data_IF_566590574925
#
_entry.id   IF_566590574925
#
_cell.length_a   1.000
_cell.length_b   1.000
_cell.length_c   1.000
_cell.angle_alpha   90.00
_cell.angle_beta   90.00
_cell.angle_gamma   90.00
#
_symmetry.space_group_name_H-M   'P 1'
#
loop_
_entity.id
_entity.type
_entity.pdbx_description
1 polymer ?
#
# COMPACT_ATOMS: atom_id res chain seq x y z
N UNK A 1 -26.03 -6.08 -8.06
CA UNK A 1 -24.36 -6.72 -7.83
C UNK A 1 -24.95 -8.19 -7.30
N UNK A 2 -25.13 -8.56 -6.01
CA UNK A 2 -25.83 -9.62 -5.87
C UNK A 2 -26.65 -10.67 -6.39
N UNK A 3 -27.51 -10.29 -7.19
CA UNK A 3 -28.43 -10.84 -8.29
C UNK A 3 -27.47 -11.40 -9.61
N UNK A 4 -26.56 -10.17 -10.19
CA UNK A 4 -25.89 -11.06 -10.90
C UNK A 4 -24.49 -11.59 -10.25
N UNK A 5 -23.60 -11.86 -9.35
CA UNK A 5 -23.17 -12.81 -8.34
C UNK A 5 -23.92 -13.80 -8.62
N UNK A 6 -25.10 -14.37 -8.30
CA UNK A 6 -25.50 -15.63 -8.22
C UNK A 6 -26.05 -15.98 -9.40
N UNK A 7 -26.12 -15.11 -10.90
CA UNK A 7 -26.58 -15.25 -12.30
C UNK A 7 -25.46 -15.90 -12.83
N UNK A 8 -24.13 -15.15 -12.19
CA UNK A 8 -22.54 -15.61 -12.33
C UNK A 8 -22.31 -17.01 -12.16
N UNK A 9 -23.20 -17.13 -11.32
CA UNK A 9 -22.57 -18.47 -10.06
C UNK A 9 -23.25 -19.88 -10.83
N UNK A 10 -24.61 -19.71 -11.59
CA UNK A 10 -25.47 -20.41 -12.33
C UNK A 10 -24.99 -20.73 -13.67
N UNK A 11 -24.10 -19.53 -14.51
CA UNK A 11 -23.50 -19.59 -16.00
C UNK A 11 -22.59 -19.39 -15.52
N UNK A 12 -21.45 -19.62 -15.38
CA UNK A 12 -19.83 -18.71 -15.41
C UNK A 12 -19.46 -18.43 -16.67
N UNK A 13 -20.17 -19.21 -17.66
CA UNK A 13 -19.41 -19.17 -18.94
C UNK A 13 -19.96 -17.52 -19.61
N UNK A 14 -20.91 -17.07 -19.40
CA UNK A 14 -21.78 -16.03 -19.71
C UNK A 14 -20.84 -14.56 -19.75
N UNK A 15 -20.26 -14.18 -20.78
CA UNK A 15 -20.02 -12.95 -21.10
C UNK A 15 -20.56 -12.05 -20.75
N UNK A 16 -21.74 -11.53 -21.16
CA UNK A 16 -22.34 -10.55 -20.93
C UNK A 16 -22.73 -10.29 -19.27
N UNK A 17 -23.07 -11.03 -18.41
CA UNK A 17 -23.45 -10.91 -17.12
C UNK A 17 -21.82 -10.61 -16.44
N UNK A 18 -20.43 -10.97 -17.06
CA UNK A 18 -19.65 -10.73 -16.97
C UNK A 18 -19.12 -9.71 -16.83
N UNK A 19 -19.94 -9.06 -18.08
CA UNK A 19 -19.48 -7.41 -18.61
C UNK A 19 -20.55 -6.66 -17.43
N UNK A 20 -21.64 -6.76 -17.36
CA UNK A 20 -22.62 -6.39 -16.54
C UNK A 20 -21.88 -6.22 -14.67
N UNK A 21 -21.48 -7.32 -14.52
CA UNK A 21 -20.96 -7.06 -12.86
C UNK A 21 -19.47 -6.17 -12.84
N UNK A 22 -18.93 -6.15 -13.94
CA UNK A 22 -17.46 -5.16 -14.09
C UNK A 22 -17.67 -3.77 -14.45
N UNK A 23 -19.15 -4.14 -15.30
CA UNK A 23 -19.60 -1.72 -15.17
C UNK A 23 -20.00 -1.70 -13.78
N UNK A 24 -20.77 -2.20 -12.97
CA UNK A 24 -21.43 -2.34 -11.52
C UNK A 24 -20.51 -1.92 -11.17
N UNK A 25 -19.11 -2.53 -10.83
CA UNK A 25 -17.93 -2.72 -9.86
C UNK A 25 -17.54 -1.30 -10.43
N UNK A 26 -17.49 -1.33 -11.71
CA UNK A 26 -16.84 0.15 -12.12
C UNK A 26 -17.68 1.44 -11.44
N UNK A 27 -18.52 1.12 -11.37
CA UNK A 27 -20.16 2.48 -10.83
C UNK A 27 -19.65 2.54 -9.36
N UNK A 28 -19.69 1.14 -8.95
CA UNK A 28 -19.64 1.50 -7.52
C UNK A 28 -18.10 2.13 -7.34
N UNK A 29 -17.13 1.34 -7.53
CA UNK A 29 -16.04 1.82 -7.11
C UNK A 29 -15.49 3.92 -7.33
N UNK A 30 -15.79 4.07 -8.90
CA UNK A 30 -16.28 5.60 -9.00
C UNK A 30 -17.05 6.20 -8.33
N UNK A 31 -17.94 5.60 -7.41
CA UNK A 31 -19.11 6.67 -6.53
C UNK A 31 -18.57 6.27 -5.14
N UNK A 32 -17.34 5.49 -4.93
CA UNK A 32 -17.16 5.32 -3.37
C UNK A 32 -15.65 6.58 -3.30
N UNK A 33 -15.11 6.32 -4.69
CA UNK A 33 -13.55 7.55 -4.87
C UNK A 33 -14.43 8.82 -4.77
N UNK A 34 -15.21 9.20 -5.28
CA UNK A 34 -15.81 10.47 -5.52
C UNK A 34 -16.30 10.69 -4.26
N UNK A 35 -17.01 10.03 -3.44
CA UNK A 35 -17.74 10.57 -2.52
C UNK A 35 -16.53 10.70 -1.32
N UNK A 36 -15.49 9.80 -0.88
CA UNK A 36 -13.85 10.05 -0.45
C UNK A 36 -13.86 11.27 -0.84
N UNK A 37 -13.32 11.87 -1.87
CA UNK A 37 -12.89 12.67 -2.44
C UNK A 37 -13.52 14.20 -1.62
N UNK A 38 -15.22 14.22 -2.50
CA UNK A 38 -16.13 14.86 -1.53
C UNK A 38 -15.65 14.90 0.22
N UNK A 39 -15.68 14.05 0.85
CA UNK A 39 -15.47 14.06 2.15
C UNK A 39 -14.13 14.85 3.08
N UNK A 40 -13.10 14.45 1.80
CA UNK A 40 -11.91 15.22 2.08
C UNK A 40 -12.26 17.25 1.83
N UNK A 41 -12.93 17.13 0.94
CA UNK A 41 -13.11 18.40 0.72
C UNK A 41 -13.40 18.96 1.85
N UNK A 42 -14.80 18.52 2.01
CA UNK A 42 -16.28 18.80 3.23
C UNK A 42 -14.61 19.15 4.56
N UNK A 43 -14.23 18.09 4.88
CA UNK A 43 -12.91 18.53 6.15
C UNK A 43 -12.12 19.98 5.67
N UNK A 44 -11.57 19.71 4.87
CA UNK A 44 -10.40 21.50 4.77
C UNK A 44 -11.83 22.74 4.49
N UNK A 45 -12.77 22.56 3.95
CA UNK A 45 -13.80 23.20 4.02
C UNK A 45 -14.34 23.93 5.92
N UNK A 46 -14.65 22.88 6.44
CA UNK A 46 -14.69 22.74 7.52
C UNK A 46 -13.30 23.47 8.48
N UNK A 47 -12.61 23.02 8.56
CA UNK A 47 -11.09 23.49 9.25
C UNK A 47 -10.77 25.08 8.60
N UNK A 48 -10.85 25.55 7.18
CA UNK A 48 -10.68 26.46 6.76
C UNK A 48 -11.98 27.69 7.00
N UNK A 49 -13.03 27.31 6.79
CA UNK A 49 -14.36 28.06 8.01
C UNK A 49 -14.07 28.42 9.43
N UNK A 50 -13.44 27.76 9.99
CA UNK A 50 -13.19 27.57 11.40
C UNK A 50 -11.80 28.68 11.63
N UNK A 51 -10.95 28.31 11.25
CA UNK A 51 -9.57 29.28 11.11
C UNK A 51 -10.11 30.83 10.71
N UNK A 52 -11.03 31.07 9.80
CA UNK A 52 -11.62 32.32 9.29
C UNK A 52 -12.32 33.25 10.27
N UNK A 53 -13.57 32.00 10.90
CA UNK A 53 -14.11 32.78 12.08
C UNK A 53 -13.26 33.36 13.75
N UNK A 54 -12.34 32.04 13.68
CA UNK A 54 -11.23 32.40 14.81
C UNK A 54 -10.59 33.74 14.60
N UNK A 55 -10.02 34.00 13.48
CA UNK A 55 -9.74 35.28 13.03
C UNK A 55 -10.32 36.19 12.96
N UNK A 56 -11.75 36.22 12.63
CA UNK A 56 -12.80 37.30 13.03
C UNK A 56 -12.80 37.89 14.56
N UNK A 57 -13.03 37.22 15.05
CA UNK A 57 -13.49 36.79 16.71
C UNK A 57 -11.72 37.47 16.87
N UNK A 58 -10.96 37.20 17.13
CA UNK A 58 -9.82 37.72 17.61
C UNK A 58 -9.49 38.95 16.79
N UNK A 59 -9.98 39.64 15.82
CA UNK A 59 -10.24 40.87 15.34
C UNK A 59 -11.09 41.46 15.79
N UNK A 60 -12.22 41.42 16.09
CA UNK A 60 -13.36 42.02 16.73
C UNK A 60 -13.18 42.12 18.16
N UNK A 61 -12.05 41.45 18.89
CA UNK A 61 -11.79 41.46 20.32
C UNK A 61 -10.64 42.53 20.45
N UNK A 62 -9.69 42.13 19.31
CA UNK A 62 -8.89 43.40 19.49
C UNK A 62 -8.92 45.20 20.00
N UNK A 63 -10.19 44.50 18.57
CA UNK A 63 -11.28 46.38 18.63
C UNK A 63 -11.42 46.71 19.69
N UNK A 64 -12.40 45.99 20.46
CA UNK A 64 -12.90 46.10 21.87
C UNK A 64 -11.90 46.41 23.12
N UNK A 65 -10.96 45.92 22.68
CA UNK A 65 -9.71 46.48 23.84
C UNK A 65 -9.19 47.68 23.67
N UNK A 66 -8.72 48.16 22.66
CA UNK A 66 -8.36 49.48 22.62
C UNK A 66 -9.67 50.22 23.47
N UNK A 67 -9.05 51.04 24.65
CA UNK A 67 -9.38 52.23 25.50
C UNK A 67 -9.89 53.57 24.53
N UNK A 68 -10.83 54.09 24.88
CA UNK A 68 -11.11 55.56 24.27
C UNK A 68 -10.28 56.81 24.58
N UNK A 69 -8.76 56.72 23.50
CA UNK A 69 -8.24 58.01 23.67
C UNK A 69 -8.75 58.85 23.55
N UNK A 70 -8.61 59.83 24.04
CA UNK A 70 -9.80 61.72 23.70
C UNK A 70 -8.77 61.81 23.06
N UNK A 71 -9.39 61.74 21.87
CA UNK A 71 -9.14 62.60 20.21
C UNK A 71 -10.25 63.51 19.83
N UNK A 72 -10.01 64.61 19.47
CA UNK A 72 -10.77 65.71 19.47
C UNK A 72 -11.40 65.50 18.05
N UNK A 73 -11.64 64.38 17.05
CA UNK A 73 -12.45 63.89 15.89
C UNK A 73 -13.88 63.93 15.85
N UNK A 74 -14.44 64.38 14.83
CA UNK A 74 -15.86 64.20 15.12
C UNK A 74 -16.38 62.77 15.22
N UNK A 75 -16.91 61.99 16.62
CA UNK A 75 -17.22 60.61 16.84
C UNK A 75 -18.30 60.13 15.33
N UNK A 76 -18.52 60.97 14.34
CA UNK A 76 -19.55 60.55 12.90
C UNK A 76 -18.04 60.06 12.08
N UNK A 77 -16.97 61.25 11.44
CA UNK A 77 -15.68 60.11 10.96
C UNK A 77 -15.54 59.18 10.87
N UNK A 78 -15.14 58.99 12.10
CA UNK A 78 -14.53 57.53 12.44
C UNK A 78 -15.40 56.69 12.54
N UNK A 79 -17.28 56.74 12.90
CA UNK A 79 -17.71 55.55 12.48
C UNK A 79 -18.19 55.30 10.51
N UNK A 80 -17.76 56.51 9.67
CA UNK A 80 -17.78 56.44 8.36
C UNK A 80 -16.81 55.77 7.97
N UNK A 81 -15.34 55.74 8.43
CA UNK A 81 -13.92 55.53 7.76
C UNK A 81 -14.00 53.91 8.37
N UNK A 82 -14.87 53.75 9.63
CA UNK A 82 -14.76 52.09 9.81
C UNK A 82 -15.69 51.10 9.39
N UNK A 83 -16.91 51.93 8.67
CA UNK A 83 -18.15 50.86 8.00
C UNK A 83 -16.99 50.99 6.90
N UNK A 84 -16.65 51.82 6.27
CA UNK A 84 -15.73 51.48 4.51
C UNK A 84 -15.02 50.11 5.26
N UNK A 85 -14.25 50.45 6.30
CA UNK A 85 -12.89 49.54 5.83
C UNK A 85 -13.91 47.73 6.24
N UNK A 86 -14.59 47.89 7.20
CA UNK A 86 -15.47 47.05 7.52
C UNK A 86 -15.75 46.11 5.99
N UNK A 87 -16.64 46.98 5.15
CA UNK A 87 -17.12 46.32 3.99
C UNK A 87 -15.79 45.75 3.04
N UNK A 88 -15.13 46.67 2.88
CA UNK A 88 -13.55 46.46 2.01
C UNK A 88 -13.64 44.75 2.58
N UNK A 89 -13.52 44.84 4.02
CA UNK A 89 -12.95 43.56 4.50
C UNK A 89 -13.65 42.66 3.99
N UNK A 90 -15.01 42.76 3.88
CA UNK A 90 -16.03 41.57 3.81
C UNK A 90 -16.14 41.16 1.88
N UNK A 91 -15.62 42.30 1.17
CA UNK A 91 -15.80 42.32 -0.05
C UNK A 91 -14.29 41.37 -0.95
N UNK A 92 -13.50 41.84 0.31
CA UNK A 92 -12.27 40.63 -0.04
C UNK A 92 -12.47 39.63 0.40
N UNK A 93 -12.78 39.51 1.64
CA UNK A 93 -12.85 37.89 1.89
C UNK A 93 -13.99 37.27 1.39
N UNK A 94 -14.87 37.75 0.45
CA UNK A 94 -15.71 36.91 -0.07
C UNK A 94 -15.15 36.54 -1.79
N UNK A 95 -14.41 37.99 -1.99
CA UNK A 95 -13.84 37.55 -3.23
C UNK A 95 -12.83 36.40 -3.34
N UNK A 96 -12.06 36.05 -2.30
CA UNK A 96 -11.25 35.16 -2.00
C UNK A 96 -12.13 33.83 -2.12
N UNK A 97 -13.02 33.80 -1.49
CA UNK A 97 -13.81 32.95 -1.00
C UNK A 97 -14.61 32.03 -2.38
N UNK A 98 -15.28 33.43 -3.44
CA UNK A 98 -15.75 32.51 -4.50
C UNK A 98 -14.21 32.51 -5.38
N UNK A 99 -13.34 33.19 -5.52
CA UNK A 99 -11.55 32.53 -6.73
C UNK A 99 -11.49 31.22 -5.74
N UNK A 100 -11.83 30.85 -4.66
CA UNK A 100 -10.98 29.81 -4.29
C UNK A 100 -12.09 28.62 -4.46
N UNK A 101 -13.46 28.85 -4.33
CA UNK A 101 -14.65 27.99 -4.89
C UNK A 101 -14.54 27.66 -6.05
N UNK A 102 -14.03 28.76 -7.18
CA UNK A 102 -13.94 28.49 -8.28
C UNK A 102 -12.67 27.93 -8.95
N UNK A 103 -11.96 27.61 -8.42
CA UNK A 103 -10.28 26.98 -8.42
C UNK A 103 -11.09 25.63 -7.99
N UNK A 104 -11.42 25.30 -7.16
CA UNK A 104 -11.90 24.30 -7.03
C UNK A 104 -13.02 22.97 -7.59
N UNK A 105 -14.18 23.87 -8.41
CA UNK A 105 -14.99 24.02 -9.89
C UNK A 105 -13.79 23.27 -10.93
N UNK A 106 -12.93 23.81 -10.95
CA UNK A 106 -12.47 23.38 -12.13
C UNK A 106 -12.37 21.70 -12.61
N UNK A 107 -12.89 21.38 -13.65
CA UNK A 107 -13.10 19.76 -13.81
C UNK A 107 -11.60 19.34 -13.34
N UNK A 108 -11.57 18.67 -12.31
CA UNK A 108 -10.26 17.22 -11.86
C UNK A 108 -10.63 16.51 -13.10
N UNK A 109 -9.98 16.29 -14.04
CA UNK A 109 -9.80 15.06 -14.94
C UNK A 109 -9.37 13.74 -14.05
N UNK A 110 -10.25 12.81 -13.12
CA UNK A 110 -10.30 11.70 -12.69
C UNK A 110 -8.98 10.81 -13.74
N UNK A 111 -7.90 10.14 -13.46
CA UNK A 111 -6.95 9.46 -13.55
C UNK A 111 -7.36 7.92 -14.40
N UNK A 112 -8.77 7.78 -14.31
CA UNK A 112 -10.15 7.12 -14.81
C UNK A 112 -10.66 7.54 -16.23
N UNK A 113 -10.43 8.82 -16.51
CA UNK A 113 -11.35 9.93 -17.70
C UNK A 113 -10.51 9.44 -18.80
N UNK A 114 -9.22 8.85 -18.72
CA UNK A 114 -8.25 8.26 -19.60
C UNK A 114 -8.50 7.53 -20.94
N UNK A 115 -10.21 7.35 -21.48
CA UNK A 115 -10.60 6.48 -22.46
C UNK A 115 -9.50 5.94 -23.11
N UNK A 116 -8.95 6.96 -23.81
CA UNK A 116 -7.61 6.99 -25.17
C UNK A 116 -6.50 5.89 -24.55
N UNK A 117 -6.17 5.69 -23.19
CA UNK A 117 -5.29 4.13 -22.99
C UNK A 117 -6.36 2.97 -23.36
N UNK A 118 -7.44 3.00 -23.09
CA UNK A 118 -8.48 1.55 -22.86
C UNK A 118 -8.47 1.34 -24.42
N UNK A 119 -8.71 2.32 -25.21
CA UNK A 119 -8.93 2.30 -27.09
C UNK A 119 -7.52 1.37 -27.49
N UNK A 120 -6.74 2.09 -26.74
CA UNK A 120 -4.80 1.64 -27.14
C UNK A 120 -4.60 -0.04 -26.71
N UNK A 121 -5.67 -0.10 -25.74
CA UNK A 121 -5.30 -1.78 -25.13
C UNK A 121 -6.34 -2.73 -25.43
N UNK A 122 -7.22 -2.27 -26.30
CA UNK A 122 -8.16 -2.91 -27.31
C UNK A 122 -7.66 -3.26 -28.57
N UNK A 123 -6.67 -3.38 -29.42
CA UNK A 123 -6.08 -3.42 -30.51
C UNK A 123 -4.70 -4.67 -30.20
N UNK A 124 -4.39 -4.71 -28.95
CA UNK A 124 -3.85 -6.21 -29.02
C UNK A 124 -4.27 -7.23 -28.50
N UNK A 125 -4.40 -8.34 -28.69
CA UNK A 125 -5.02 -9.32 -28.64
C UNK A 125 -5.13 -9.35 -27.50
N UNK A 126 -6.02 -10.07 -25.92
CA UNK A 126 -5.80 -9.75 -24.73
C UNK A 126 -4.88 -10.59 -24.14
N UNK A 127 -3.68 -10.20 -24.01
CA UNK A 127 -2.92 -11.15 -23.22
C UNK A 127 -3.43 -11.96 -21.58
N UNK A 128 -4.25 -12.49 -22.14
CA UNK A 128 -4.94 -13.33 -20.51
C UNK A 128 -3.44 -13.65 -20.03
N UNK A 129 -3.80 -12.98 -18.67
CA UNK A 129 -2.70 -12.96 -17.71
C UNK A 129 -2.48 -14.23 -17.29
N UNK A 130 -1.33 -15.37 -17.11
CA UNK A 130 -1.58 -16.54 -16.88
C UNK A 130 -2.06 -16.77 -15.65
N UNK A 131 -2.71 -17.90 -15.33
CA UNK A 131 -3.57 -18.13 -14.03
C UNK A 131 -2.87 -18.48 -12.91
N UNK A 132 -3.31 -17.96 -12.28
CA UNK A 132 -2.30 -17.77 -10.52
C UNK A 132 -2.93 -19.72 -10.26
N UNK A 133 -1.35 -20.17 -9.89
CA UNK A 133 -1.37 -21.26 -9.18
C UNK A 133 -2.59 -21.48 -8.96
N UNK A 134 -3.20 -23.10 -8.92
CA UNK A 134 -4.67 -23.01 -8.18
C UNK A 134 -4.24 -23.55 -6.91
N UNK A 135 -4.51 -23.80 -5.86
CA UNK A 135 -4.93 -24.48 -4.51
C UNK A 135 -4.15 -25.85 -4.48
N UNK A 136 -4.11 -26.32 -5.17
CA UNK A 136 -3.86 -27.97 -5.26
C UNK A 136 -2.29 -27.94 -5.57
N UNK A 137 -2.21 -27.29 -6.82
CA UNK A 137 -0.54 -26.63 -7.18
C UNK A 137 0.07 -26.24 -6.13
N UNK A 138 -0.27 -25.16 -5.30
CA UNK A 138 0.41 -24.35 -3.62
C UNK A 138 0.19 -25.39 -3.07
N UNK A 139 -0.55 -26.19 -2.78
CA UNK A 139 -0.23 -27.45 -1.45
C UNK A 139 0.68 -28.60 -2.32
N UNK A 140 1.49 -28.73 -3.50
CA UNK A 140 2.58 -29.42 -3.39
C UNK A 140 3.71 -28.77 -3.65
N UNK A 141 3.73 -27.38 -2.68
CA UNK A 141 4.87 -26.68 -2.85
C UNK A 141 5.05 -26.50 -1.20
N UNK A 142 6.24 -25.52 -0.87
CA UNK A 142 5.66 -24.96 0.69
C UNK A 142 6.43 -23.30 0.07
N UNK A 143 4.82 -22.76 -0.48
CA UNK A 143 5.09 -21.33 -1.15
C UNK A 143 4.85 -19.94 0.16
N UNK A 144 5.00 -20.39 1.43
CA UNK A 144 4.76 -19.59 2.31
C UNK A 144 5.54 -19.95 3.50
N UNK A 145 5.48 -19.49 5.14
CA UNK A 145 5.55 -19.73 5.74
C UNK A 145 4.52 -20.26 7.05
N UNK A 146 5.05 -21.65 6.83
CA UNK A 146 4.56 -22.95 7.48
C UNK A 146 3.26 -24.03 6.11
N UNK A 147 3.77 -23.42 5.16
CA UNK A 147 3.11 -23.64 4.23
C UNK A 147 2.01 -23.74 3.59
N UNK A 148 0.94 -24.10 2.90
CA UNK A 148 -0.15 -23.37 2.36
C UNK A 148 -1.09 -23.29 3.57
N UNK A 149 -1.13 -24.17 4.61
CA UNK A 149 -2.35 -24.29 5.78
C UNK A 149 -1.78 -23.36 6.86
N UNK A 150 -0.49 -23.29 7.22
CA UNK A 150 0.40 -22.49 7.93
C UNK A 150 -0.10 -23.49 8.88
N UNK A 151 -0.50 -24.63 9.15
CA UNK A 151 -0.69 -25.28 10.16
C UNK A 151 0.85 -26.39 10.66
N UNK A 152 1.26 -27.32 9.46
CA UNK A 152 2.04 -28.14 9.47
C UNK A 152 3.15 -28.73 8.48
N UNK A 153 3.69 -29.24 8.69
CA UNK A 153 4.51 -29.80 7.67
C UNK A 153 4.18 -30.76 6.57
N UNK A 154 4.76 -30.78 5.31
CA UNK A 154 4.33 -31.79 4.21
C UNK A 154 3.67 -32.73 4.77
N UNK A 155 2.62 -33.81 3.54
CA UNK A 155 2.74 -35.04 3.59
C UNK A 155 4.19 -35.29 3.01
N UNK A 156 4.91 -36.73 4.03
CA UNK A 156 6.10 -36.73 3.84
C UNK A 156 6.53 -37.28 4.73
N UNK A 157 7.02 -38.48 4.82
CA UNK A 157 8.64 -38.76 5.80
C UNK A 157 9.61 -38.24 5.93
N UNK A 158 9.28 -37.54 7.43
CA UNK A 158 10.71 -36.58 7.74
C UNK A 158 11.58 -37.49 8.00
N UNK A 159 13.33 -36.77 7.67
CA UNK A 159 14.42 -37.93 8.06
C UNK A 159 14.46 -37.63 9.58
N UNK A 160 14.55 -38.35 9.85
CA UNK A 160 14.69 -38.79 11.62
C UNK A 160 16.22 -39.32 12.00
N UNK A 161 17.14 -39.02 11.34
CA UNK A 161 18.61 -39.20 11.16
C UNK A 161 19.55 -38.96 10.23
N UNK A 162 19.89 -37.03 11.18
CA UNK A 162 20.16 -36.09 10.51
C UNK A 162 21.27 -35.34 11.30
N UNK A 163 22.51 -34.87 11.17
CA UNK A 163 23.21 -34.08 11.96
C UNK A 163 23.72 -33.20 11.22
N UNK A 164 23.74 -31.96 12.16
CA UNK A 164 24.52 -30.51 10.72
C UNK A 164 26.16 -30.56 10.91
N UNK A 165 26.44 -31.01 12.07
CA UNK A 165 27.59 -30.61 12.61
C UNK A 165 28.63 -31.93 11.75
N UNK A 166 28.05 -33.13 11.18
CA UNK A 166 29.44 -34.12 10.66
C UNK A 166 28.69 -34.03 9.25
N UNK A 167 27.43 -33.23 8.71
CA UNK A 167 26.67 -33.33 7.99
C UNK A 167 25.96 -34.72 7.67
N UNK A 168 25.49 -35.47 8.42
CA UNK A 168 25.03 -36.92 8.01
C UNK A 168 23.67 -36.47 7.82
N UNK A 169 23.20 -36.80 6.71
CA UNK A 169 21.85 -36.64 6.12
C UNK A 169 21.28 -35.45 5.58
N UNK A 170 22.32 -34.15 5.59
CA UNK A 170 22.75 -33.55 4.77
C UNK A 170 22.93 -33.55 3.28
N UNK A 171 21.97 -33.14 2.80
CA UNK A 171 22.46 -32.91 0.95
C UNK A 171 23.38 -32.22 0.66
N UNK A 172 22.76 -30.79 0.82
CA UNK A 172 24.05 -29.44 1.08
C UNK A 172 23.74 -28.60 1.89
N UNK A 173 24.74 -27.98 1.87
CA UNK A 173 24.69 -26.48 2.79
C UNK A 173 25.23 -25.65 1.98
N UNK A 174 24.60 -24.68 2.19
CA UNK A 174 24.95 -22.94 1.43
C UNK A 174 25.29 -21.91 2.47
N UNK A 175 26.14 -20.62 2.22
CA UNK A 175 25.66 -19.78 3.01
C UNK A 175 24.98 -18.73 2.28
N UNK A 176 23.66 -18.09 3.46
CA UNK A 176 22.83 -17.15 2.77
C UNK A 176 24.10 -15.49 3.08
N UNK A 177 23.81 -14.81 1.77
CA UNK A 177 24.82 -13.76 1.93
C UNK A 177 24.36 -12.98 2.83
N UNK A 178 23.57 -12.47 3.31
CA UNK A 178 23.24 -11.66 4.16
C UNK A 178 22.10 -12.53 5.50
N UNK A 179 22.41 -11.81 6.65
CA UNK A 179 21.64 -12.29 8.14
C UNK A 179 20.18 -12.07 7.74
N UNK A 180 19.43 -13.00 8.16
CA UNK A 180 17.55 -12.47 8.06
C UNK A 180 16.95 -13.58 9.19
N UNK A 181 15.87 -13.56 9.25
CA UNK A 181 15.11 -14.71 9.74
C UNK A 181 13.79 -15.03 9.62
N UNK A 182 14.20 -14.69 7.97
CA UNK A 182 12.65 -15.71 7.05
C UNK A 182 12.85 -16.87 7.06
N UNK A 183 11.79 -17.82 6.89
CA UNK A 183 11.56 -18.91 6.55
C UNK A 183 12.07 -18.77 4.96
N UNK A 184 12.55 -20.23 4.44
CA UNK A 184 12.64 -20.37 2.81
C UNK A 184 10.96 -20.59 2.82
N UNK A 185 11.11 -20.35 1.16
CA UNK A 185 9.98 -20.94 0.77
C UNK A 185 10.63 -21.65 -0.50
N UNK A 186 9.79 -22.94 -0.92
CA UNK A 186 9.75 -23.61 -2.29
C UNK A 186 8.47 -23.30 -3.02
N UNK A 187 9.11 -23.15 -4.06
CA UNK A 187 8.44 -23.45 -5.82
C UNK A 187 8.73 -24.04 -6.26
N UNK A 188 8.60 -25.21 -6.68
CA UNK A 188 9.21 -26.30 -8.07
C UNK A 188 10.61 -26.65 -7.40
N UNK A 189 11.88 -26.43 -8.06
CA UNK A 189 12.83 -26.87 -8.15
C UNK A 189 14.04 -25.63 -7.57
N UNK A 190 13.05 -24.51 -6.89
CA UNK A 190 13.51 -23.23 -6.43
C UNK A 190 13.61 -22.64 -4.46
N UNK A 191 14.14 -22.15 -3.84
CA UNK A 191 14.44 -22.32 -2.83
C UNK A 191 14.56 -20.36 -2.82
N UNK A 192 13.60 -19.41 -2.00
CA UNK A 192 13.55 -18.67 -2.28
C UNK A 192 13.91 -18.12 -0.71
N UNK A 193 14.60 -16.81 -0.47
CA UNK A 193 15.21 -16.38 1.08
C UNK A 193 15.06 -14.62 1.07
N UNK A 194 14.88 -14.32 2.00
CA UNK A 194 15.13 -12.80 2.37
C UNK A 194 16.47 -12.84 3.03
N UNK A 195 16.98 -11.68 2.87
CA UNK A 195 18.34 -11.18 3.80
C UNK A 195 18.44 -9.38 3.67
N UNK A 196 19.09 -9.10 5.07
CA UNK A 196 19.49 -7.54 4.67
C UNK A 196 20.14 -6.99 6.08
N UNK A 197 20.65 -6.13 6.03
CA UNK A 197 21.44 -5.13 6.72
C UNK A 197 20.90 -3.70 7.03
N UNK A 198 21.88 -2.93 7.53
CA UNK A 198 21.47 -1.20 7.11
C UNK A 198 21.37 -0.77 5.83
N UNK A 199 22.06 -1.36 5.33
CA UNK A 199 22.15 -0.74 3.73
C UNK A 199 21.88 -1.37 2.92
N UNK A 200 21.81 -2.71 2.91
CA UNK A 200 20.90 -3.58 1.59
C UNK A 200 19.88 -4.43 2.32
N UNK A 201 19.14 -4.78 1.50
CA UNK A 201 17.68 -5.72 1.31
C UNK A 201 17.68 -6.27 0.31
N UNK A 202 18.13 -8.13 0.27
CA UNK A 202 18.17 -8.58 -1.04
C UNK A 202 16.89 -9.92 -0.68
N UNK A 203 16.92 -10.68 -2.09
CA UNK A 203 15.92 -11.53 -1.98
C UNK A 203 17.06 -12.48 -3.25
N UNK A 204 16.79 -13.65 -2.52
CA UNK A 204 17.90 -14.97 -3.06
C UNK A 204 16.69 -16.09 -3.56
N UNK A 205 17.43 -16.56 -4.53
CA UNK A 205 16.58 -17.70 -4.88
C UNK A 205 17.64 -18.61 -5.18
N UNK A 206 17.81 -19.92 -4.96
CA UNK A 206 18.84 -21.09 -4.60
C UNK A 206 18.23 -22.22 -5.41
N UNK A 207 18.85 -23.25 -6.20
CA UNK A 207 18.65 -24.53 -6.82
C UNK A 207 18.29 -25.47 -5.16
N UNK A 208 17.43 -25.93 -5.72
CA UNK A 208 16.58 -26.97 -4.31
C UNK A 208 17.64 -28.23 -4.90
N UNK A 209 18.44 -28.83 -5.12
CA UNK A 209 19.40 -30.11 -5.48
C UNK A 209 20.66 -29.83 -4.97
N UNK A 210 21.02 -28.88 -5.22
CA UNK A 210 22.79 -28.48 -4.94
C UNK A 210 22.82 -27.33 -3.95
N UNK A 211 21.74 -26.62 -3.68
CA UNK A 211 21.90 -25.77 -3.12
C UNK A 211 22.74 -24.07 -3.82
N UNK A 212 23.00 -24.27 -4.84
CA UNK A 212 23.64 -22.97 -6.06
C UNK A 212 22.45 -22.04 -5.83
N UNK A 213 23.50 -20.85 -5.73
CA UNK A 213 22.75 -19.36 -5.73
C UNK A 213 22.55 -18.67 -7.21
N UNK A 214 21.32 -19.38 -7.63
CA UNK A 214 20.82 -18.98 -8.97
C UNK A 214 21.11 -17.36 -9.28
N UNK A 215 20.38 -16.26 -8.26
CA UNK A 215 19.84 -15.06 -8.61
C UNK A 215 20.01 -14.66 -6.93
N UNK A 216 20.26 -13.12 -7.13
CA UNK A 216 20.28 -12.11 -6.12
C UNK A 216 19.35 -10.85 -6.84
N UNK A 217 18.81 -10.67 -6.22
CA UNK A 217 17.51 -9.10 -6.29
C UNK A 217 17.90 -8.05 -5.19
N UNK A 218 18.99 -7.03 -5.46
CA UNK A 218 18.70 -5.97 -4.85
C UNK A 218 17.32 -5.29 -4.34
N UNK A 219 16.56 -5.17 -3.66
CA UNK A 219 15.41 -4.50 -3.01
C UNK A 219 16.12 -2.77 -3.00
N UNK A 220 15.92 -1.76 -3.83
CA UNK A 220 16.65 -0.38 -3.97
C UNK A 220 15.44 0.26 -5.21
N UNK A 221 15.47 1.81 -4.87
CA UNK A 221 14.39 2.40 -5.62
C UNK A 221 12.44 2.28 -5.79
N UNK A 222 12.67 1.62 -4.77
CA UNK A 222 10.87 1.57 -4.30
C UNK A 222 10.74 3.23 -3.51
N UNK A 223 9.89 3.41 -4.65
CA UNK A 223 9.14 4.64 -3.96
C UNK A 223 8.57 4.81 -2.93
N UNK A 224 8.80 6.03 -1.55
CA UNK A 224 8.92 6.52 -0.51
C UNK A 224 9.46 5.25 0.24
N UNK A 225 10.32 4.67 -0.30
CA UNK A 225 11.48 4.15 0.49
C UNK A 225 12.33 4.68 1.95
N UNK A 226 12.14 4.90 2.96
CA UNK A 226 13.04 5.64 3.86
C UNK A 226 14.32 6.06 3.26
N UNK A 227 15.18 7.39 3.36
CA UNK A 227 16.36 7.69 2.98
C UNK A 227 17.48 6.79 4.00
N UNK A 228 17.11 6.87 5.39
CA UNK A 228 17.86 6.23 6.50
C UNK A 228 17.21 4.40 6.97
N UNK A 229 17.94 3.85 7.63
CA UNK A 229 16.88 2.45 7.78
C UNK A 229 17.04 3.19 9.39
N UNK A 230 15.88 2.05 9.42
CA UNK A 230 15.06 1.97 10.81
C UNK A 230 16.26 0.99 11.56
N UNK A 231 15.68 1.82 12.84
CA UNK A 231 16.27 1.04 14.04
C UNK A 231 15.35 -0.42 14.60
N UNK A 232 16.42 -1.38 14.10
CA UNK A 232 15.37 -3.05 14.21
C UNK A 232 16.34 -3.35 15.99
N UNK A 233 15.27 -4.36 16.51
CA UNK A 233 15.93 -5.27 17.15
C UNK A 233 17.00 -6.63 16.17
N UNK A 234 17.69 -6.56 17.01
CA UNK A 234 18.89 -7.77 16.65
C UNK A 234 17.99 -9.32 16.57
N UNK A 235 17.28 -9.29 17.44
CA UNK A 235 16.14 -10.73 17.35
C UNK A 235 15.40 -10.67 16.09
N UNK A 236 15.10 -9.64 15.25
CA UNK A 236 14.08 -9.31 14.40
C UNK A 236 15.22 -9.25 12.73
N UNK A 237 16.26 -7.91 12.78
CA UNK A 237 16.82 -7.95 12.24
C UNK A 237 15.99 -6.88 10.45
N UNK A 238 16.57 -6.70 9.64
CA UNK A 238 15.98 -6.42 8.26
C UNK A 238 15.39 -7.04 7.72
N UNK A 239 15.36 -8.45 7.55
CA UNK A 239 14.83 -9.30 6.95
C UNK A 239 13.91 -10.61 7.86
N UNK A 240 13.22 -10.60 8.62
CA UNK A 240 12.31 -10.91 9.69
C UNK A 240 11.02 -12.02 8.53
N UNK A 241 10.10 -10.98 8.14
CA UNK A 241 9.03 -11.68 7.40
C UNK A 241 9.55 -12.42 6.45
N UNK A 242 8.51 -13.55 6.23
CA UNK A 242 8.88 -15.32 5.41
C UNK A 242 7.75 -14.36 4.49
N UNK A 243 8.50 -14.68 2.80
CA UNK A 243 7.96 -14.09 1.69
C UNK A 243 6.89 -15.59 1.79
N UNK A 244 5.54 -14.78 0.42
CA UNK A 244 4.88 -15.46 -0.61
C UNK A 244 5.07 -15.69 -1.73
N UNK A 245 4.22 -16.93 -2.47
CA UNK A 245 4.56 -16.97 -4.04
C UNK A 245 2.77 -16.92 -4.45
N UNK A 246 2.48 -16.57 -5.23
CA UNK A 246 1.10 -16.93 -6.08
C UNK A 246 1.85 -18.23 -7.38
N UNK A 247 2.74 -18.27 -7.63
CA UNK A 247 2.99 -19.45 -8.53
C UNK A 247 3.56 -18.46 -9.90
N UNK A 248 3.69 -17.46 -9.50
CA UNK A 248 4.10 -16.47 -11.08
C UNK A 248 4.72 -15.44 -10.63
N UNK A 249 4.82 -15.29 -8.96
CA UNK A 249 5.21 -13.75 -8.49
C UNK A 249 5.83 -14.33 -6.80
N UNK A 250 7.02 -13.82 -6.52
CA UNK A 250 7.40 -13.76 -5.40
C UNK A 250 6.95 -12.48 -4.72
N UNK A 251 6.95 -12.20 -3.63
CA UNK A 251 6.15 -11.61 -2.62
C UNK A 251 7.64 -11.41 -1.20
N UNK A 252 7.78 -10.17 -1.26
CA UNK A 252 8.84 -9.86 0.42
C UNK A 252 8.93 -8.15 0.78
N UNK A 253 8.83 -8.05 1.88
CA UNK A 253 8.30 -7.07 2.76
C UNK A 253 9.55 -7.00 3.70
N UNK A 254 10.04 -6.00 4.25
CA UNK A 254 10.82 -5.46 4.90
C UNK A 254 10.80 -4.72 5.97
N UNK A 255 12.16 -4.59 6.95
CA UNK A 255 11.48 -3.47 7.97
C UNK A 255 11.46 -1.95 7.64
N UNK A 256 12.20 -1.73 6.35
CA UNK A 256 11.94 -0.50 5.81
C UNK A 256 10.28 0.13 5.16
N UNK A 257 9.71 -1.02 5.77
CA UNK A 257 8.76 -1.09 4.58
C UNK A 257 8.17 -1.43 3.30
N UNK A 258 9.34 -1.50 2.62
CA UNK A 258 9.27 -2.04 1.26
C UNK A 258 9.06 -3.44 1.28
N UNK A 259 7.80 -3.37 0.47
CA UNK A 259 6.98 -4.34 0.20
C UNK A 259 7.29 -4.30 -1.78
N UNK A 260 7.56 -5.56 -2.53
CA UNK A 260 7.96 -5.92 -3.42
C UNK A 260 7.29 -7.00 -3.79
N UNK A 261 7.36 -7.14 -5.74
CA UNK A 261 6.45 -8.55 -6.30
C UNK A 261 8.15 -8.58 -7.37
N UNK A 262 8.50 -9.42 -7.27
CA UNK A 262 9.53 -9.90 -8.36
C UNK A 262 9.03 -11.11 -9.14
N UNK A 263 9.21 -11.55 -10.32
CA UNK A 263 9.25 -13.05 -10.70
C UNK A 263 9.86 -13.94 -10.29
N UNK A 264 9.64 -14.97 -11.14
CA UNK A 264 10.77 -16.21 -10.67
C UNK A 264 11.89 -15.95 -11.11
N UNK A 265 12.44 -14.97 -12.11
CA UNK A 265 13.68 -15.11 -12.46
C UNK A 265 14.49 -13.78 -11.24
N UNK A 266 13.66 -13.31 -11.01
CA UNK A 266 14.28 -12.07 -10.04
C UNK A 266 14.11 -10.51 -10.48
N UNK A 267 13.49 -10.12 -11.72
CA UNK A 267 13.26 -9.00 -12.22
C UNK A 267 11.88 -8.74 -11.07
N UNK A 268 12.14 -7.01 -10.58
CA UNK A 268 10.67 -6.47 -10.17
C UNK A 268 9.67 -6.35 -10.94
N UNK A 269 8.44 -6.60 -10.37
CA UNK A 269 7.41 -6.81 -11.09
C UNK A 269 6.18 -5.14 -10.83
N UNK A 270 6.76 -4.69 -8.99
CA UNK A 270 6.02 -3.59 -8.85
C UNK A 270 7.13 -3.25 -7.16
N UNK A 271 6.72 -2.22 -6.53
CA UNK A 271 7.45 -2.19 -5.66
C UNK A 271 7.00 -0.65 -4.79
N UNK A 272 6.24 -1.16 -3.45
CA UNK A 272 5.43 -0.32 -2.76
C UNK A 272 6.10 0.14 -1.30
N UNK A 273 6.11 0.82 -0.54
CA UNK A 273 6.43 1.45 0.64
C UNK A 273 5.30 1.93 1.51
N UNK A 274 4.76 0.79 2.70
CA UNK A 274 3.96 1.00 3.31
C UNK A 274 4.72 1.95 4.64
N UNK A 275 5.55 2.57 4.73
CA UNK A 275 5.87 3.23 5.53
C UNK A 275 7.11 2.47 6.88
N UNK A 276 7.95 3.43 7.56
CA UNK A 276 8.63 2.26 8.24
C UNK A 276 7.58 2.38 9.56
N UNK A 277 7.48 0.96 10.43
CA UNK A 277 7.03 0.42 11.05
C UNK A 277 6.77 1.05 12.91
N UNK A 278 6.46 1.69 13.61
CA UNK A 278 6.65 2.38 14.33
C UNK A 278 6.26 1.35 15.70
N UNK A 279 7.31 0.21 15.47
CA UNK A 279 7.99 -0.26 16.82
C UNK A 279 9.28 -0.68 17.13
N UNK A 280 9.90 -0.98 17.91
CA UNK A 280 11.50 -1.12 18.35
C UNK A 280 11.74 -2.31 17.79
N UNK A 281 11.28 -3.60 17.05
CA UNK A 281 11.52 -4.72 16.40
C UNK A 281 11.69 -4.42 15.44
N UNK A 282 11.16 -3.44 14.08
CA UNK A 282 10.53 -3.62 12.70
C UNK A 282 9.67 -4.40 12.42
N UNK A 283 9.08 -4.51 11.35
CA UNK A 283 7.89 -5.39 10.57
C UNK A 283 8.86 -6.99 10.63
N UNK A 284 8.00 -7.97 11.50
CA UNK A 284 8.02 -9.31 11.61
C UNK A 284 7.03 -10.30 10.81
N UNK A 285 5.59 -9.35 10.68
CA UNK A 285 4.73 -9.99 10.03
C UNK A 285 5.14 -11.04 8.88
N UNK A 286 4.82 -12.05 8.80
CA UNK A 286 5.17 -13.12 7.22
C UNK A 286 3.83 -12.66 6.47
N UNK A 287 4.27 -12.55 4.85
CA UNK A 287 2.55 -12.45 4.24
C UNK A 287 1.86 -13.67 3.74
N UNK A 288 0.73 -13.46 3.14
CA UNK A 288 0.31 -14.83 2.95
C UNK A 288 -0.69 -14.11 1.94
N UNK A 289 -0.50 -15.18 1.01
CA UNK A 289 -1.32 -15.03 -0.26
C UNK A 289 -2.91 -15.54 -0.47
N UNK A 290 -4.01 -15.03 -0.57
CA UNK A 290 -5.33 -15.36 -0.88
C UNK A 290 -5.87 -14.90 -2.14
N UNK A 291 -6.29 -15.91 -2.81
CA UNK A 291 -6.50 -15.68 -4.34
C UNK A 291 -5.80 -14.41 -5.15
N UNK A 292 -6.43 -13.29 -5.56
CA UNK A 292 -5.64 -12.60 -6.08
C UNK A 292 -4.94 -11.47 -5.22
N UNK A 293 -4.95 -11.77 -4.06
CA UNK A 293 -4.70 -10.74 -3.04
C UNK A 293 -3.10 -11.00 -1.72
N UNK A 294 -2.66 -10.41 -1.54
CA UNK A 294 -1.71 -10.41 -0.94
C UNK A 294 -2.16 -9.97 0.58
N UNK A 295 -1.98 -10.54 1.89
CA UNK A 295 -2.50 -10.36 2.66
C UNK A 295 -1.23 -9.35 3.53
N UNK A 296 -1.42 -8.41 4.11
CA UNK A 296 -0.70 -7.65 5.11
C UNK A 296 -0.89 -7.60 6.44
N UNK A 297 -0.32 -8.15 7.34
CA UNK A 297 -0.61 -7.44 8.65
C UNK A 297 0.59 -6.85 9.12
N UNK A 298 0.04 -5.49 9.57
CA UNK A 298 1.24 -4.44 9.89
C UNK A 298 1.18 -3.77 11.26
N UNK A 299 1.79 -4.47 11.98
CA UNK A 299 1.74 -4.12 13.79
C UNK A 299 2.65 -2.88 13.54
N UNK A 300 2.09 -2.08 14.17
CA UNK A 300 2.73 -0.72 14.98
C UNK A 300 2.52 -0.78 16.75
N UNK A 301 3.10 0.52 17.43
CA UNK A 301 2.32 0.69 18.95
C UNK A 301 0.74 1.66 18.50
N UNK A 302 1.02 2.65 17.15
CA UNK A 302 -0.19 3.42 16.79
C UNK A 302 -0.39 2.87 15.57
N UNK A 303 -1.85 2.93 15.32
CA UNK A 303 -2.00 2.84 14.16
C UNK A 303 -1.61 1.51 12.93
N UNK A 304 -1.67 0.69 14.08
CA UNK A 304 -1.69 -0.67 12.90
C UNK A 304 -2.70 -1.35 12.02
N UNK A 305 -2.63 -1.52 11.38
CA UNK A 305 -3.36 -2.13 10.11
C UNK A 305 -3.53 -3.36 9.60
N UNK A 306 -4.62 -3.96 8.60
CA UNK A 306 -4.32 -5.03 7.98
C UNK A 306 -4.95 -4.94 6.71
N UNK A 307 -4.39 -5.40 6.04
CA UNK A 307 -4.73 -4.57 4.34
C UNK A 307 -4.56 -5.75 2.97
N UNK A 308 -5.31 -5.99 1.93
CA UNK A 308 -5.30 -6.77 0.40
C UNK A 308 -4.79 -6.14 -0.32
N UNK A 309 -3.25 -6.70 -0.28
CA UNK A 309 -3.03 -5.88 -1.56
C UNK A 309 -3.17 -6.23 -3.09
N UNK A 310 -3.51 -6.09 -3.93
CA UNK A 310 -3.29 -7.13 -5.39
C UNK A 310 -2.26 -7.37 -6.11
N UNK A 311 -2.61 -8.64 -6.11
CA UNK A 311 -0.90 -9.21 -6.43
C UNK A 311 -0.24 -8.98 -7.69
N UNK A 312 -1.09 -8.63 -8.49
CA UNK A 312 -1.07 -8.12 -10.33
C UNK A 312 0.17 -6.54 -9.52
N UNK A 313 -0.89 -5.61 -9.18
CA UNK A 313 -0.62 -4.13 -9.47
C UNK A 313 -0.30 -3.28 -8.46
N UNK A 314 0.49 -4.27 -7.06
CA UNK A 314 0.38 -3.66 -6.00
C UNK A 314 -0.34 -2.13 -5.21
N UNK A 315 -1.48 -2.73 -5.57
CA UNK A 315 -2.55 -1.63 -4.84
C UNK A 315 -3.79 -1.87 -3.83
N UNK A 316 -3.82 -0.82 -3.19
CA UNK A 316 -4.72 -1.53 -1.82
C UNK A 316 -6.45 -1.56 -2.65
#
# INVERSE_FOLDING_TARGET
>A
FEEGLKAMKADPGNQAIKEEIRELDYIARRAFFTSQHFNRMGIYFLVGGLVVTLTAFKSLAAYREQAPYPDSRDPKEDLIETAKWARKSVTIAGLVLIGFALVLALPWESPLDDTNQLDKATNSEPVVPPPLASQEEMARHWPAFRGVTAVVAGEGETPLDWDGESGRGITWKTPVPRPGFSSPIVWENRIYMTGGDKEVREVYCFDSSNGELLWTHRVSGVPGSPAKPPKVSSDTGYAAPTMTTDGLRLFAIFSTGDLVALDLEGNRVWGRNLGVPQNPYGHSSSLIRYEDMLLVQYDQEEGSFFAGVDVATGHF
#
